data_IF_504826582502
#
_entry.id   IF_504826582502
#
_cell.length_a   1.000
_cell.length_b   1.000
_cell.length_c   1.000
_cell.angle_alpha   90.00
_cell.angle_beta   90.00
_cell.angle_gamma   90.00
#
_symmetry.space_group_name_H-M   'P 1'
#
loop_
_entity.id
_entity.type
_entity.pdbx_description
1 polymer ?
#
# COMPACT_ATOMS: atom_id res chain seq x y z
N UNK A 1 -3.62 -18.72 1.48
CA UNK A 1 -3.92 -19.70 1.84
C UNK A 1 -4.95 -20.71 1.28
N UNK A 2 -5.86 -20.22 0.40
CA UNK A 2 -7.08 -20.65 0.36
C UNK A 2 -7.05 -21.51 -0.94
N UNK A 3 -6.15 -20.87 -2.31
CA UNK A 3 -6.14 -21.23 -2.92
C UNK A 3 -4.77 -22.50 -3.65
N UNK A 4 -4.02 -22.74 -2.09
CA UNK A 4 -3.03 -23.74 -2.17
C UNK A 4 -1.58 -23.19 -2.70
N UNK A 5 -1.68 -21.59 -3.49
CA UNK A 5 -0.73 -21.03 -4.00
C UNK A 5 0.73 -20.59 -3.87
N UNK A 6 1.86 -21.14 -3.65
CA UNK A 6 3.34 -20.68 -2.58
C UNK A 6 3.45 -19.20 -3.66
N UNK A 7 3.17 -18.23 -2.86
CA UNK A 7 3.82 -16.57 -3.36
C UNK A 7 4.98 -16.50 -2.34
N UNK A 8 5.55 -15.78 -3.01
CA UNK A 8 7.48 -15.29 -1.79
C UNK A 8 6.63 -14.77 -0.68
N UNK A 9 5.32 -13.83 -0.81
CA UNK A 9 4.69 -13.22 0.48
C UNK A 9 4.25 -14.66 1.58
N UNK A 10 3.53 -15.46 0.79
CA UNK A 10 3.24 -16.86 1.41
C UNK A 10 4.21 -17.40 2.52
N UNK A 11 5.49 -17.49 1.95
CA UNK A 11 6.35 -18.07 1.89
C UNK A 11 7.62 -17.67 2.94
N UNK A 12 7.71 -16.03 2.71
CA UNK A 12 7.94 -15.59 3.96
C UNK A 12 7.56 -15.45 5.29
N UNK A 13 6.16 -15.42 5.29
CA UNK A 13 5.26 -15.35 6.44
C UNK A 13 5.48 -17.17 6.96
N UNK A 14 4.96 -18.20 6.18
CA UNK A 14 5.35 -19.16 6.60
C UNK A 14 6.56 -20.16 7.20
N UNK A 15 7.92 -19.37 6.56
CA UNK A 15 8.93 -19.51 7.21
C UNK A 15 9.09 -18.73 8.58
N UNK A 16 8.52 -17.09 8.81
CA UNK A 16 8.95 -16.70 9.91
C UNK A 16 8.01 -17.16 10.98
N UNK A 17 6.67 -17.39 10.53
CA UNK A 17 5.36 -17.58 11.89
C UNK A 17 5.61 -18.81 12.30
N UNK A 18 5.47 -19.42 10.89
CA UNK A 18 5.03 -20.96 10.90
C UNK A 18 6.54 -22.00 11.68
N UNK A 19 7.02 -21.46 10.94
CA UNK A 19 8.65 -22.47 11.16
C UNK A 19 9.62 -22.09 12.36
N UNK A 20 9.27 -21.02 12.64
CA UNK A 20 10.48 -20.08 13.42
C UNK A 20 11.64 -19.73 12.96
N UNK A 21 11.63 -20.11 11.60
CA UNK A 21 13.05 -19.72 10.68
C UNK A 21 13.56 -18.13 10.26
N UNK A 22 13.70 -17.39 10.67
CA UNK A 22 13.89 -16.41 10.63
C UNK A 22 14.52 -15.63 9.42
N UNK A 23 15.90 -17.03 9.38
CA UNK A 23 16.79 -16.72 8.20
C UNK A 23 16.71 -17.14 6.81
N UNK A 24 15.75 -17.93 6.89
CA UNK A 24 15.07 -18.19 5.56
C UNK A 24 14.17 -17.16 4.90
N UNK A 25 13.24 -16.64 6.15
CA UNK A 25 12.57 -15.65 6.17
C UNK A 25 12.86 -14.34 5.58
N UNK A 26 14.03 -13.64 6.01
CA UNK A 26 15.41 -12.63 5.50
C UNK A 26 15.63 -12.36 4.38
N UNK A 27 16.32 -13.85 3.42
CA UNK A 27 16.40 -14.31 2.37
C UNK A 27 15.44 -14.10 1.61
N UNK A 28 14.69 -14.42 1.89
CA UNK A 28 13.37 -14.63 0.81
C UNK A 28 12.61 -13.16 0.47
N UNK A 29 12.75 -12.38 1.75
CA UNK A 29 12.34 -10.84 1.81
C UNK A 29 13.51 -10.07 1.48
N UNK A 30 14.75 -10.45 1.07
CA UNK A 30 15.89 -9.89 0.41
C UNK A 30 15.65 -10.18 -0.94
N UNK A 31 15.37 -11.28 -1.48
CA UNK A 31 15.10 -11.52 -3.00
C UNK A 31 14.05 -11.28 -3.31
N UNK A 32 13.17 -10.84 -2.74
CA UNK A 32 11.63 -9.96 -3.48
C UNK A 32 11.65 -8.58 -3.30
N UNK A 33 12.58 -7.88 -2.29
CA UNK A 33 13.35 -6.72 -2.71
C UNK A 33 13.89 -6.23 -3.91
N UNK A 34 14.73 -7.12 -4.19
CA UNK A 34 15.43 -7.33 -5.45
C UNK A 34 15.06 -7.55 -6.48
N UNK A 35 13.82 -8.49 -6.85
CA UNK A 35 12.28 -8.44 -8.08
C UNK A 35 12.10 -7.20 -7.83
N UNK A 36 11.36 -6.61 -6.49
CA UNK A 36 10.63 -5.25 -6.70
C UNK A 36 11.71 -4.18 -7.15
N UNK A 37 12.83 -4.07 -6.66
CA UNK A 37 13.83 -2.72 -7.86
C UNK A 37 13.84 -3.44 -8.83
N UNK A 38 14.15 -4.26 -9.46
CA UNK A 38 14.53 -4.41 -10.50
C UNK A 38 13.14 -4.03 -11.56
N UNK A 39 11.82 -4.28 -11.01
CA UNK A 39 10.56 -4.05 -12.25
C UNK A 39 10.56 -2.46 -12.08
N UNK A 40 10.88 -2.01 -11.00
CA UNK A 40 10.37 -0.72 -10.80
C UNK A 40 11.28 0.45 -11.48
N UNK A 41 12.38 -0.04 -11.42
CA UNK A 41 14.32 0.49 -12.30
C UNK A 41 13.45 0.11 -13.99
N UNK A 42 13.35 -0.98 -14.43
CA UNK A 42 12.41 -0.68 -15.90
C UNK A 42 11.12 0.14 -16.23
N UNK A 43 10.78 0.08 -15.15
CA UNK A 43 9.04 1.33 -15.37
C UNK A 43 9.88 2.66 -15.19
N UNK A 44 10.55 2.88 -14.37
CA UNK A 44 10.97 3.99 -14.75
C UNK A 44 11.89 4.72 -16.04
N UNK A 45 12.85 3.48 -15.92
CA UNK A 45 13.52 3.69 -17.48
C UNK A 45 12.36 3.88 -18.79
N UNK A 46 11.33 3.31 -18.78
CA UNK A 46 10.57 3.26 -19.50
C UNK A 46 9.43 4.44 -19.55
N UNK A 47 9.33 4.91 -18.42
CA UNK A 47 8.58 6.45 -18.20
C UNK A 47 9.49 7.41 -18.61
N UNK A 48 10.96 7.39 -18.38
CA UNK A 48 11.42 8.19 -18.43
C UNK A 48 11.46 8.62 -20.17
N UNK A 49 11.47 7.68 -21.04
CA UNK A 49 11.54 7.88 -22.46
C UNK A 49 10.01 8.09 -23.18
N UNK A 50 9.16 7.91 -22.23
CA UNK A 50 8.01 8.41 -22.79
C UNK A 50 7.49 9.65 -21.81
N UNK A 51 7.94 10.98 -22.45
CA UNK A 51 7.03 12.23 -21.71
C UNK A 51 5.98 12.50 -22.43
N UNK A 52 4.92 12.09 -21.91
CA UNK A 52 3.55 12.65 -21.59
C UNK A 52 3.54 13.48 -22.23
N UNK A 53 3.69 14.54 -23.28
CA UNK A 53 3.40 15.98 -23.39
C UNK A 53 1.70 16.06 -23.07
N UNK A 54 1.26 16.60 -21.97
CA UNK A 54 -0.28 16.81 -21.35
C UNK A 54 0.35 18.54 -22.54
N UNK A 55 -0.36 18.22 -23.88
CA UNK A 55 -1.11 18.80 -24.65
C UNK A 55 -1.76 20.07 -24.05
N UNK A 56 -2.19 20.93 -23.26
CA UNK A 56 -3.50 21.74 -22.97
C UNK A 56 -4.62 21.86 -23.71
N UNK A 57 -4.54 21.45 -25.11
CA UNK A 57 -5.14 21.99 -26.03
C UNK A 57 -6.13 20.19 -26.20
N UNK A 58 -6.80 19.97 -25.06
CA UNK A 58 -7.76 18.73 -24.86
C UNK A 58 -9.16 19.25 -25.78
N UNK A 59 -9.42 18.76 -27.33
CA UNK A 59 -10.35 19.06 -27.74
C UNK A 59 -11.39 18.65 -26.96
N UNK A 60 -11.94 19.31 -26.86
CA UNK A 60 -13.38 19.43 -25.87
C UNK A 60 -14.22 17.77 -26.98
N UNK A 61 -14.21 16.69 -26.10
CA UNK A 61 -14.64 15.35 -25.99
C UNK A 61 -15.91 15.60 -26.45
N UNK A 62 -16.49 15.55 -28.36
CA UNK A 62 -17.70 15.98 -28.41
C UNK A 62 -18.51 14.58 -27.59
N UNK A 63 -19.63 15.23 -26.65
CA UNK A 63 -20.18 14.28 -25.97
C UNK A 63 -21.44 13.51 -27.31
N UNK A 64 -20.81 12.70 -27.87
CA UNK A 64 -21.91 11.77 -28.83
C UNK A 64 -22.41 10.75 -27.55
N UNK A 65 -23.75 10.95 -27.24
CA UNK A 65 -24.35 10.26 -26.68
C UNK A 65 -24.49 8.60 -27.49
N UNK A 66 -24.08 7.25 -26.61
CA UNK A 66 -23.84 6.07 -27.23
C UNK A 66 -25.58 6.22 -27.20
N UNK A 67 -25.51 5.25 -28.79
CA UNK A 67 -26.60 4.65 -28.63
C UNK A 67 -27.27 3.59 -28.19
N UNK A 68 -28.74 3.12 -28.13
CA UNK A 68 -29.23 2.63 -26.55
C UNK A 68 -28.61 1.18 -26.44
N UNK A 69 -28.53 0.27 -27.74
CA UNK A 69 -27.87 -1.18 -27.83
C UNK A 69 -26.51 -0.48 -26.94
N UNK A 70 -25.56 0.30 -27.35
CA UNK A 70 -24.05 0.72 -27.19
C UNK A 70 -23.97 1.23 -25.33
N UNK A 71 -24.98 1.67 -25.53
CA UNK A 71 -25.46 1.88 -23.46
C UNK A 71 -25.37 0.98 -22.54
N UNK A 72 -26.25 0.02 -23.34
CA UNK A 72 -26.14 -1.52 -22.55
C UNK A 72 -25.11 -2.47 -22.51
N UNK A 73 -24.53 -2.63 -23.35
CA UNK A 73 -23.39 -3.07 -23.50
C UNK A 73 -22.07 -2.55 -22.37
N UNK A 74 -22.01 -1.20 -22.50
CA UNK A 74 -21.15 -0.29 -21.71
C UNK A 74 -21.84 -0.78 -20.17
N UNK A 75 -22.60 -0.84 -19.99
CA UNK A 75 -24.04 -0.75 -18.28
C UNK A 75 -22.84 -2.38 -18.23
N UNK A 76 -23.42 -3.12 -19.20
CA UNK A 76 -22.87 -4.97 -18.69
C UNK A 76 -21.64 -4.86 -18.00
N UNK A 77 -20.49 -4.07 -19.55
CA UNK A 77 -18.92 -4.54 -19.07
C UNK A 77 -18.54 -3.92 -18.14
N UNK A 78 -19.16 -2.83 -17.80
CA UNK A 78 -19.04 -2.32 -16.34
C UNK A 78 -19.38 -2.55 -15.32
N UNK A 79 -20.42 -3.33 -15.05
CA UNK A 79 -20.92 -4.13 -14.00
C UNK A 79 -20.66 -5.36 -13.70
N UNK A 80 -19.88 -6.17 -14.52
CA UNK A 80 -19.38 -7.16 -14.41
C UNK A 80 -18.11 -7.40 -13.42
N UNK A 81 -17.05 -6.46 -13.86
CA UNK A 81 -16.00 -6.39 -12.23
C UNK A 81 -16.69 -6.20 -11.26
N UNK A 82 -17.41 -5.25 -11.13
CA UNK A 82 -18.31 -4.76 -9.49
C UNK A 82 -19.10 -6.45 -9.59
N UNK A 83 -19.62 -7.26 -9.99
CA UNK A 83 -20.21 -7.91 -9.49
C UNK A 83 -19.30 -8.98 -8.85
N UNK A 84 -18.39 -9.50 -9.94
CA UNK A 84 -17.51 -10.40 -9.24
C UNK A 84 -16.56 -10.27 -8.63
N UNK A 85 -16.14 -8.90 -8.42
CA UNK A 85 -14.92 -8.56 -7.61
C UNK A 85 -15.32 -7.61 -6.75
N UNK A 86 -16.69 -7.50 -6.23
CA UNK A 86 -16.82 -6.88 -5.07
C UNK A 86 -18.29 -7.40 -4.52
N UNK A 87 -19.67 -8.26 -5.36
CA UNK A 87 -20.87 -8.21 -5.03
C UNK A 87 -20.71 -9.51 -4.27
N UNK A 88 -20.20 -10.33 -4.87
CA UNK A 88 -19.59 -12.42 -4.65
C UNK A 88 -19.19 -12.27 -3.58
N UNK A 89 -17.52 -11.57 -3.35
CA UNK A 89 -17.27 -11.47 -1.99
C UNK A 89 -17.97 -11.26 -0.82
N UNK A 90 -18.56 -10.24 -1.02
CA UNK A 90 -19.28 -9.34 0.09
C UNK A 90 -20.41 -10.12 0.53
N UNK A 91 -21.19 -10.84 -0.07
CA UNK A 91 -22.10 -11.71 -0.30
C UNK A 91 -21.64 -13.15 0.25
N UNK A 92 -20.81 -13.12 0.32
CA UNK A 92 -19.81 -14.91 0.59
C UNK A 92 -19.60 -14.12 2.68
N UNK A 93 -18.98 -13.35 2.54
CA UNK A 93 -18.86 -12.78 3.81
C UNK A 93 -20.52 -12.13 4.67
N UNK A 94 -21.24 -11.98 4.29
CA UNK A 94 -21.99 -11.43 4.65
C UNK A 94 -22.36 -12.60 5.11
N UNK A 95 -23.17 -14.16 4.50
CA UNK A 95 -23.45 -15.44 4.96
C UNK A 95 -22.78 -15.71 5.71
N UNK A 96 -21.67 -15.64 6.02
CA UNK A 96 -20.85 -15.94 6.76
C UNK A 96 -20.77 -16.18 7.94
N UNK A 97 -21.24 -14.45 8.16
CA UNK A 97 -21.57 -13.43 9.37
C UNK A 97 -22.89 -14.07 10.18
N UNK A 98 -23.70 -14.10 9.20
CA UNK A 98 -25.22 -14.67 9.60
C UNK A 98 -25.12 -15.55 9.99
N UNK A 99 -23.97 -16.62 9.63
CA UNK A 99 -23.94 -18.12 10.15
C UNK A 99 -23.58 -18.42 11.48
N UNK A 100 -22.14 -17.66 11.76
CA UNK A 100 -21.62 -17.62 12.47
C UNK A 100 -21.62 -16.32 13.56
N UNK A 101 -22.85 -15.69 13.54
CA UNK A 101 -23.76 -14.49 14.35
C UNK A 101 -23.52 -14.35 16.17
N UNK A 102 -23.84 -15.77 16.79
CA UNK A 102 -23.96 -16.32 17.66
C UNK A 102 -22.70 -16.63 18.18
N UNK A 103 -21.58 -17.23 17.25
CA UNK A 103 -19.97 -16.77 18.13
C UNK A 103 -19.25 -15.47 18.34
N UNK A 104 -19.56 -14.46 17.73
CA UNK A 104 -19.24 -13.94 17.27
C UNK A 104 -19.07 -12.89 18.94
N UNK A 105 -17.82 -12.28 19.20
CA UNK A 105 -17.95 -11.46 21.06
C UNK A 105 -17.65 -10.40 20.40
N UNK A 106 -18.61 -9.60 20.26
CA UNK A 106 -18.66 -7.97 19.83
C UNK A 106 -18.07 -7.20 20.85
N UNK A 107 -17.71 -7.29 22.22
CA UNK A 107 -16.71 -6.52 22.99
C UNK A 107 -15.67 -7.01 22.21
N UNK A 108 -14.83 -7.78 21.99
CA UNK A 108 -13.66 -8.27 21.31
C UNK A 108 -13.68 -7.28 20.11
N UNK A 109 -14.36 -7.54 19.35
CA UNK A 109 -14.81 -6.42 17.73
C UNK A 109 -14.84 -5.23 17.91
N UNK A 110 -15.06 -4.73 19.02
CA UNK A 110 -15.49 -3.03 19.11
C UNK A 110 -13.86 -3.00 19.71
N UNK A 111 -13.07 -3.58 20.70
CA UNK A 111 -11.99 -3.19 20.98
C UNK A 111 -10.77 -3.09 20.10
N UNK A 112 -10.74 -4.35 19.00
CA UNK A 112 -10.18 -4.59 17.98
C UNK A 112 -10.17 -3.42 17.25
N UNK A 113 -11.74 -3.17 16.39
CA UNK A 113 -12.17 -1.98 15.47
C UNK A 113 -11.34 -0.53 15.84
N UNK A 114 -11.67 0.03 17.44
CA UNK A 114 -10.82 0.89 17.84
C UNK A 114 -9.86 0.94 18.16
N UNK A 115 -9.07 0.11 18.45
CA UNK A 115 -7.57 0.13 18.02
C UNK A 115 -6.83 0.52 16.81
N UNK A 116 -7.60 -0.64 15.79
CA UNK A 116 -7.49 -0.45 14.59
C UNK A 116 -7.55 1.57 13.89
N UNK A 117 -9.07 2.12 14.18
CA UNK A 117 -9.29 3.07 14.18
C UNK A 117 -8.11 4.37 14.20
N UNK A 118 -7.50 4.38 15.79
CA UNK A 118 -6.32 4.87 16.54
C UNK A 118 -5.42 4.90 15.76
N UNK A 119 -4.94 3.69 15.95
CA UNK A 119 -3.39 3.55 14.99
C UNK A 119 -3.72 3.80 13.12
N UNK A 120 -4.84 4.07 12.55
CA UNK A 120 -4.84 4.27 11.64
C UNK A 120 -5.04 6.02 10.82
N UNK A 121 -5.68 6.62 11.89
CA UNK A 121 -5.46 8.18 12.26
C UNK A 121 -4.57 8.26 12.94
N UNK A 122 -3.45 8.32 13.89
CA UNK A 122 -2.58 8.70 13.82
C UNK A 122 -1.43 8.45 12.89
N UNK A 123 -1.51 7.30 12.06
CA UNK A 123 -0.52 6.85 11.51
C UNK A 123 -0.73 8.29 9.69
N UNK A 124 -2.01 8.09 9.46
CA UNK A 124 -2.82 9.16 8.66
C UNK A 124 -2.09 10.74 8.87
N UNK A 125 -2.31 11.15 10.16
CA UNK A 125 -2.21 12.22 10.15
C UNK A 125 -0.59 12.51 10.17
N UNK A 126 0.61 11.79 11.06
CA UNK A 126 1.68 11.75 10.47
C UNK A 126 2.13 11.83 8.99
N UNK A 127 1.97 10.84 8.38
CA UNK A 127 1.80 10.94 6.65
C UNK A 127 1.67 12.46 6.44
N UNK A 128 0.51 12.85 6.64
CA UNK A 128 0.12 14.00 5.62
C UNK A 128 1.13 15.02 6.31
N UNK A 129 1.55 15.34 7.42
CA UNK A 129 2.24 15.73 7.98
C UNK A 129 3.47 16.28 7.48
N UNK A 130 4.48 14.97 7.61
CA UNK A 130 5.67 14.60 6.27
C UNK A 130 5.23 14.72 5.16
N UNK A 131 4.43 14.49 4.47
CA UNK A 131 4.22 14.37 2.95
C UNK A 131 4.03 16.10 2.23
N UNK A 132 3.09 16.50 3.27
CA UNK A 132 2.99 17.99 3.00
C UNK A 132 4.42 19.00 3.13
N UNK A 133 5.04 18.48 4.14
CA UNK A 133 6.48 19.37 4.70
C UNK A 133 7.43 18.95 3.51
N UNK A 134 7.88 17.57 3.14
CA UNK A 134 8.44 16.91 1.79
C UNK A 134 8.27 17.40 0.48
N UNK A 135 6.98 17.75 0.41
CA UNK A 135 6.69 18.54 -1.27
C UNK A 135 6.81 19.65 -0.98
N UNK A 136 6.62 20.62 0.39
CA UNK A 136 6.92 21.84 0.12
C UNK A 136 8.55 22.15 0.35
N UNK A 137 9.41 21.33 1.13
CA UNK A 137 10.78 21.66 0.51
C UNK A 137 11.27 21.05 -0.61
N UNK A 138 10.60 20.53 -1.35
CA UNK A 138 11.26 20.08 -2.63
C UNK A 138 11.10 20.98 -3.70
N UNK A 139 9.56 22.18 -3.52
CA UNK A 139 9.26 22.93 -4.66
C UNK A 139 10.53 24.11 -4.08
N UNK A 140 10.88 24.38 -3.13
CA UNK A 140 11.96 25.36 -2.59
C UNK A 140 12.99 24.94 -2.82
N UNK A 141 13.96 24.21 -2.84
CA UNK A 141 15.18 23.27 -2.91
C UNK A 141 15.51 23.13 -4.37
N UNK A 142 14.54 22.61 -5.11
CA UNK A 142 14.86 22.18 -6.45
C UNK A 142 16.11 20.94 -6.21
N UNK A 143 16.11 20.85 -5.51
CA UNK A 143 17.26 19.66 -5.29
C UNK A 143 17.09 18.03 -5.54
N UNK A 144 18.47 17.52 -5.96
CA UNK A 144 18.63 16.47 -6.85
C UNK A 144 18.19 15.19 -6.23
N UNK A 145 18.69 15.88 -4.04
CA UNK A 145 18.80 14.86 -3.31
C UNK A 145 17.08 14.55 -2.71
N UNK A 146 16.30 15.45 -3.16
CA UNK A 146 15.03 15.51 -2.16
C UNK A 146 14.15 14.53 -3.59
N UNK A 147 14.72 14.91 -4.95
CA UNK A 147 13.89 13.90 -5.94
C UNK A 147 14.16 12.40 -5.91
N UNK A 148 15.07 12.19 -5.36
CA UNK A 148 16.07 10.89 -5.08
C UNK A 148 15.41 10.36 -3.96
N UNK A 149 15.16 11.01 -2.57
CA UNK A 149 14.32 10.65 -1.88
C UNK A 149 12.74 10.23 -1.95
N UNK A 150 12.20 11.08 -2.59
CA UNK A 150 10.90 11.15 -3.19
C UNK A 150 10.58 9.39 -4.13
N UNK A 151 11.40 9.30 -4.80
CA UNK A 151 11.58 8.33 -5.52
C UNK A 151 11.90 7.03 -4.77
N UNK A 152 12.62 6.82 -3.45
CA UNK A 152 12.67 5.75 -2.63
C UNK A 152 11.78 5.81 -2.15
N UNK A 153 10.90 6.75 -1.61
CA UNK A 153 10.22 6.58 -1.19
C UNK A 153 8.89 5.83 -1.51
N UNK A 154 8.83 6.19 -2.96
CA UNK A 154 7.81 5.33 -3.81
C UNK A 154 7.76 4.22 -3.93
N UNK A 155 9.15 3.51 -3.48
CA UNK A 155 9.38 1.86 -3.64
C UNK A 155 9.11 1.37 -2.63
N UNK A 156 8.47 1.85 -1.22
CA UNK A 156 7.87 1.49 0.09
C UNK A 156 6.75 0.86 -0.63
N UNK A 157 5.59 1.14 -0.96
CA UNK A 157 4.61 1.23 -1.16
C UNK A 157 4.48 0.10 -2.08
N UNK A 158 5.58 -0.57 -2.65
CA UNK A 158 5.70 -1.76 -3.75
C UNK A 158 5.92 -2.67 -2.84
N UNK A 159 6.63 -3.03 -1.78
CA UNK A 159 7.11 -3.94 -0.47
C UNK A 159 5.63 -4.21 0.10
N UNK A 160 5.89 -5.72 0.13
CA UNK A 160 4.99 -6.48 1.18
C UNK A 160 5.40 -5.97 2.38
N UNK A 161 3.77 -5.87 2.71
CA UNK A 161 3.96 -5.64 4.37
C UNK A 161 4.97 -6.11 5.24
N UNK A 162 4.77 -7.81 5.26
CA UNK A 162 5.30 -8.85 5.05
C UNK A 162 7.13 -8.76 5.69
N UNK A 163 7.35 -8.06 4.98
CA UNK A 163 8.99 -7.80 4.23
C UNK A 163 9.42 -6.33 5.50
N UNK A 164 8.60 -5.36 5.33
CA UNK A 164 8.54 -4.22 6.11
C UNK A 164 8.56 -5.13 7.63
N UNK A 165 7.72 -5.35 8.10
CA UNK A 165 7.08 -6.17 9.66
C UNK A 165 7.95 -6.88 9.85
N UNK A 166 8.95 -7.69 9.17
CA UNK A 166 10.37 -8.99 9.87
C UNK A 166 11.36 -7.83 9.85
N UNK A 167 11.58 -7.02 8.64
CA UNK A 167 13.00 -5.89 8.59
C UNK A 167 12.55 -5.21 9.66
N UNK A 168 11.34 -4.74 10.35
CA UNK A 168 11.39 -3.92 11.62
C UNK A 168 11.81 -4.56 12.98
N UNK A 169 11.14 -5.57 12.91
CA UNK A 169 11.42 -6.88 14.18
C UNK A 169 13.16 -6.77 14.12
N UNK A 170 13.70 -7.59 13.26
CA UNK A 170 15.17 -7.53 12.74
C UNK A 170 15.88 -6.48 13.78
N UNK A 171 15.51 -5.57 13.07
CA UNK A 171 15.89 -3.91 13.08
C UNK A 171 15.79 -4.06 14.80
N UNK A 172 15.04 -3.66 15.70
CA UNK A 172 14.65 -3.38 17.17
C UNK A 172 15.47 -5.02 17.72
N UNK A 173 15.83 -5.88 17.21
CA UNK A 173 16.11 -7.17 18.22
C UNK A 173 17.49 -7.58 18.06
N UNK A 174 18.33 -7.03 16.94
CA UNK A 174 19.41 -6.52 16.68
C UNK A 174 20.23 -6.02 17.39
N UNK A 175 20.14 -4.51 17.56
CA UNK A 175 20.46 -3.61 18.36
C UNK A 175 20.32 -3.80 19.64
N UNK A 176 21.10 -3.05 20.59
CA UNK A 176 20.92 -3.13 22.18
C UNK A 176 19.94 -2.18 22.52
N UNK A 177 19.07 -2.24 21.93
CA UNK A 177 17.80 -1.66 22.51
C UNK A 177 17.62 -2.44 23.30
N UNK A 178 17.87 -2.32 24.87
CA UNK A 178 17.31 -3.66 26.19
C UNK A 178 15.78 -3.37 26.04
N UNK A 179 15.19 -2.44 25.81
CA UNK A 179 13.63 -2.48 25.62
C UNK A 179 12.60 -3.08 25.10
N UNK A 180 12.53 -4.53 25.86
CA UNK A 180 11.74 -5.57 25.17
C UNK A 180 10.34 -4.85 24.88
N UNK A 181 9.88 -3.47 26.15
CA UNK A 181 9.05 -2.62 25.45
C UNK A 181 8.74 -1.96 24.32
N UNK A 182 9.62 -1.79 23.82
CA UNK A 182 9.38 -1.92 22.43
C UNK A 182 9.28 -2.18 20.98
N UNK A 183 9.78 -4.00 21.32
CA UNK A 183 9.12 -4.78 20.19
C UNK A 183 7.77 -5.13 20.85
N UNK A 184 6.67 -4.46 19.76
CA UNK A 184 5.75 -5.16 20.14
C UNK A 184 4.62 -3.49 20.23
N UNK A 185 5.39 -3.05 20.58
CA UNK A 185 4.83 -1.46 20.78
C UNK A 185 3.76 -0.43 20.02
N UNK A 186 2.82 0.17 20.69
CA UNK A 186 1.69 0.53 19.74
C UNK A 186 2.68 1.66 18.69
N UNK A 187 3.78 1.96 18.83
CA UNK A 187 4.86 3.17 18.44
C UNK A 187 5.23 2.21 17.16
N UNK A 188 5.84 1.30 17.02
CA UNK A 188 6.45 0.27 16.03
C UNK A 188 5.69 0.36 14.59
N UNK A 189 4.32 -0.10 15.36
CA UNK A 189 3.07 -0.21 14.51
C UNK A 189 3.27 0.78 13.60
N UNK A 190 2.73 1.92 14.50
CA UNK A 190 2.35 3.44 13.81
C UNK A 190 3.75 3.48 12.63
N UNK A 191 4.62 3.50 13.09
CA UNK A 191 6.07 3.69 12.24
C UNK A 191 6.00 2.65 11.00
N UNK A 192 5.79 1.18 11.11
CA UNK A 192 5.81 0.10 10.02
C UNK A 192 4.57 1.05 9.11
N UNK A 193 3.03 1.65 9.35
CA UNK A 193 2.06 1.86 8.89
C UNK A 193 2.86 3.19 7.90
N UNK A 194 3.74 4.18 8.74
CA UNK A 194 3.71 5.47 8.18
C UNK A 194 4.74 5.10 6.86
N UNK A 195 6.43 4.51 7.19
CA UNK A 195 7.08 4.10 6.86
C UNK A 195 5.87 3.21 5.12
N UNK A 196 5.09 2.06 5.03
CA UNK A 196 4.31 1.65 4.12
C UNK A 196 4.01 2.52 3.19
N UNK A 197 2.78 3.48 3.90
CA UNK A 197 1.84 4.34 3.18
C UNK A 197 2.47 5.68 3.22
N UNK A 198 3.62 6.26 3.38
CA UNK A 198 4.12 7.26 2.91
C UNK A 198 4.46 7.78 1.31
N UNK A 199 3.75 6.40 0.81
CA UNK A 199 4.21 7.08 -1.22
C UNK A 199 2.90 7.30 -1.50
N UNK A 200 1.54 6.82 -0.66
CA UNK A 200 0.29 7.38 -0.78
C UNK A 200 -0.20 8.45 -0.25
N UNK A 201 0.57 8.94 0.76
CA UNK A 201 0.50 10.49 0.82
C UNK A 201 0.95 11.39 -0.07
N UNK A 202 2.61 10.93 -0.46
CA UNK A 202 3.17 11.84 -1.53
C UNK A 202 2.38 11.86 -2.83
N UNK A 203 2.10 10.60 -3.53
CA UNK A 203 1.58 10.85 -4.79
C UNK A 203 0.58 11.70 -5.50
N UNK A 204 -0.41 11.68 -4.19
CA UNK A 204 -1.47 13.38 -4.63
C UNK A 204 -1.25 14.48 -4.52
N UNK A 205 -0.39 15.09 -3.17
CA UNK A 205 0.64 16.13 -3.31
C UNK A 205 1.33 16.12 -4.37
N UNK A 206 2.32 15.42 -4.70
CA UNK A 206 2.94 15.71 -6.05
C UNK A 206 2.22 15.75 -7.50
N UNK A 207 1.47 15.05 -7.31
CA UNK A 207 0.42 15.70 -8.84
C UNK A 207 0.08 17.12 -8.75
N UNK A 208 -0.52 17.42 -7.78
CA UNK A 208 -1.04 19.37 -7.18
C UNK A 208 -0.12 19.84 -7.09
N UNK A 209 0.74 19.73 -6.64
CA UNK A 209 2.05 21.10 -6.77
C UNK A 209 2.57 20.68 -7.56
N UNK A 210 2.91 19.86 -8.90
CA UNK A 210 3.34 20.18 -10.34
C UNK A 210 2.22 20.31 -11.40
N UNK A 211 1.20 20.71 -10.84
CA UNK A 211 0.04 21.33 -11.96
C UNK A 211 0.15 22.84 -11.57
N UNK A 212 0.47 23.34 -10.38
CA UNK A 212 0.33 24.81 -9.89
C UNK A 212 1.49 24.97 -9.81
N UNK A 213 2.42 25.49 -11.03
CA UNK A 213 3.63 26.13 -10.33
C UNK A 213 3.96 27.00 -9.88
#
# INVERSE_FOLDING_TARGET
KYFGVNTFTSGIFRSWYSMGDVETASLLAVLLFFIVVFFFSIERYLNARYKFNYSPNTKKFKNESPSFKNRIIIHFVCLIPIILGFLIPVLFIINNVIYEFSRIDFEKVFNLTTNTIIISLISSLIIVIIAVYFQFLKRIFKNRTITFFNEVISLTYALPGAVIGLSLILLFTSYPFENELLIGSFGILVYAYVIRYMAVGISPLKSSFDKHP
#
